data_IF_885296271012
#
_entry.id   IF_885296271012
#
_cell.length_a   1.000
_cell.length_b   1.000
_cell.length_c   1.000
_cell.angle_alpha   90.00
_cell.angle_beta   90.00
_cell.angle_gamma   90.00
#
_symmetry.space_group_name_H-M   'P 1'
#
loop_
_entity.id
_entity.type
_entity.pdbx_description
1 polymer ?
#
# COMPACT_ATOMS: atom_id res chain seq x y z
N UNK A 1 -5.12 -16.01 -9.55
CA UNK A 1 -5.71 -15.60 -7.98
C UNK A 1 -5.22 -13.62 -7.80
N UNK A 2 -5.36 -12.88 -7.58
CA UNK A 2 -5.53 -11.52 -7.32
C UNK A 2 -4.92 -11.23 -6.23
N UNK A 3 -4.64 -12.44 -4.84
CA UNK A 3 -3.94 -12.27 -4.02
C UNK A 3 -3.03 -13.15 -3.45
N UNK A 4 -1.57 -13.01 -2.60
CA UNK A 4 -0.64 -13.80 -2.41
C UNK A 4 -1.26 -15.35 -1.39
N UNK A 5 -0.05 -15.49 -0.96
CA UNK A 5 -0.95 -17.00 0.00
C UNK A 5 -0.80 -16.15 1.26
N UNK A 6 -0.19 -14.75 1.89
CA UNK A 6 -0.26 -14.38 3.24
C UNK A 6 -0.94 -13.06 2.57
N UNK A 7 -1.68 -12.74 1.71
CA UNK A 7 -3.30 -12.47 1.20
C UNK A 7 -2.45 -10.93 0.50
N UNK A 8 -1.88 -10.26 0.77
CA UNK A 8 -1.26 -8.53 -0.47
C UNK A 8 -1.88 -9.12 -1.51
N UNK A 9 -2.21 -7.74 -1.64
CA UNK A 9 -3.10 -7.25 -2.89
C UNK A 9 -1.71 -8.10 -4.29
N UNK A 10 -1.65 -8.80 -5.67
CA UNK A 10 -1.21 -9.17 -5.96
C UNK A 10 -1.54 -8.09 -7.43
N UNK A 11 -1.40 -6.65 -7.33
CA UNK A 11 -1.50 -5.70 -8.82
C UNK A 11 0.27 -5.54 -8.35
N UNK A 12 0.24 -4.24 -9.66
CA UNK A 12 1.37 -3.65 -9.85
C UNK A 12 1.24 -2.31 -8.97
N UNK A 13 2.65 -1.88 -8.08
CA UNK A 13 2.91 -0.99 -7.83
C UNK A 13 3.39 0.61 -8.41
N UNK A 14 1.90 1.39 -8.53
CA UNK A 14 2.12 2.47 -9.08
C UNK A 14 2.80 3.30 -8.26
N UNK A 15 3.92 3.61 -8.93
CA UNK A 15 4.81 5.11 -8.26
C UNK A 15 5.23 5.66 -9.30
N UNK A 16 4.62 6.86 -9.37
CA UNK A 16 5.85 8.24 -10.80
C UNK A 16 7.08 8.53 -10.12
N UNK A 17 8.07 8.26 -10.42
CA UNK A 17 9.29 8.27 -10.33
C UNK A 17 10.02 9.73 -11.21
N UNK A 18 9.23 9.62 -12.06
CA UNK A 18 9.09 11.21 -12.72
C UNK A 18 9.28 12.52 -11.97
N UNK A 19 7.62 12.60 -11.07
CA UNK A 19 6.88 13.08 -10.04
C UNK A 19 8.12 13.54 -8.92
N UNK A 20 8.32 12.40 -8.54
CA UNK A 20 9.22 12.45 -7.43
C UNK A 20 10.39 12.73 -7.20
N UNK A 21 10.96 12.77 -8.24
CA UNK A 21 12.44 13.33 -8.78
C UNK A 21 12.12 14.93 -9.28
N UNK A 22 11.05 15.72 -10.09
CA UNK A 22 10.46 16.64 -10.30
C UNK A 22 10.26 17.49 -8.45
N UNK A 23 9.54 16.70 -8.12
CA UNK A 23 9.21 17.34 -6.55
C UNK A 23 10.54 17.46 -5.34
N UNK A 24 11.20 16.38 -5.71
CA UNK A 24 12.72 16.85 -4.87
C UNK A 24 13.38 17.76 -5.40
N UNK A 25 13.29 18.06 -7.04
CA UNK A 25 13.90 19.17 -7.70
C UNK A 25 13.51 20.57 -7.04
N UNK A 26 12.27 20.83 -7.10
CA UNK A 26 11.75 21.80 -6.54
C UNK A 26 11.54 22.24 -5.31
N UNK A 27 12.22 21.60 -4.13
CA UNK A 27 12.24 21.61 -2.96
C UNK A 27 13.95 21.58 -2.50
N UNK A 28 14.61 21.19 -3.63
CA UNK A 28 16.08 21.37 -3.65
C UNK A 28 16.27 23.17 -3.97
N UNK A 29 15.29 23.64 -5.35
CA UNK A 29 15.73 24.78 -5.58
C UNK A 29 14.72 25.60 -4.47
N UNK A 30 13.89 25.71 -3.77
CA UNK A 30 13.14 26.34 -2.72
C UNK A 30 14.45 26.43 -1.34
N UNK A 31 15.23 25.22 -0.81
CA UNK A 31 15.96 25.25 0.03
C UNK A 31 16.97 26.28 -0.49
N UNK A 32 17.55 26.57 -1.75
CA UNK A 32 18.58 27.14 -2.08
C UNK A 32 18.27 28.65 -2.55
N UNK A 33 17.06 28.91 -2.36
CA UNK A 33 16.67 30.59 -2.76
C UNK A 33 16.21 30.94 -0.95
N UNK A 34 15.66 29.92 -0.51
CA UNK A 34 15.34 30.42 1.11
C UNK A 34 17.08 30.88 1.67
N UNK A 35 18.28 29.78 1.68
CA UNK A 35 19.64 29.88 1.84
C UNK A 35 20.31 31.46 1.03
N UNK A 36 20.04 31.48 0.61
CA UNK A 36 20.37 32.67 -0.45
C UNK A 36 19.35 34.16 0.29
N UNK A 37 18.88 34.31 0.31
CA UNK A 37 17.65 35.56 1.32
C UNK A 37 18.69 35.56 2.47
N UNK A 38 18.70 34.24 3.06
CA UNK A 38 19.40 34.19 4.17
C UNK A 38 20.33 35.25 3.98
N UNK A 39 21.29 34.65 3.30
CA UNK A 39 22.91 35.34 3.18
C UNK A 39 22.62 36.84 2.68
N UNK A 40 21.64 37.07 1.74
CA UNK A 40 21.35 38.99 1.83
C UNK A 40 21.22 39.16 3.23
N UNK A 41 20.03 38.52 3.95
CA UNK A 41 19.70 39.16 4.98
C UNK A 41 20.89 39.55 6.08
N UNK A 42 21.78 38.56 6.16
CA UNK A 42 23.14 38.03 6.99
C UNK A 42 24.08 39.47 6.83
N UNK A 43 24.51 39.71 5.21
CA UNK A 43 25.51 40.57 4.72
C UNK A 43 24.48 42.18 4.69
N UNK A 44 23.23 42.05 4.76
CA UNK A 44 22.44 43.59 5.72
C UNK A 44 23.15 43.95 6.45
N UNK A 45 22.69 42.65 8.16
CA UNK A 45 23.21 42.98 9.06
C UNK A 45 24.60 43.12 9.68
N UNK A 46 25.47 42.20 8.82
CA UNK A 46 26.99 42.73 9.38
C UNK A 46 27.86 43.70 8.37
N UNK A 47 27.35 43.98 7.16
CA UNK A 47 27.72 44.49 6.34
C UNK A 47 27.56 46.21 6.34
N UNK A 48 26.58 46.10 6.60
CA UNK A 48 25.79 47.46 6.05
C UNK A 48 26.64 48.81 6.59
N UNK A 49 27.17 49.93 6.21
CA UNK A 49 27.83 50.57 6.36
C UNK A 49 27.06 51.95 6.73
N UNK A 50 27.30 52.67 7.50
CA UNK A 50 27.13 53.68 7.83
C UNK A 50 27.04 54.32 9.59
N UNK A 51 26.20 54.82 10.22
CA UNK A 51 25.31 55.27 11.38
C UNK A 51 24.57 56.46 11.67
N UNK A 52 23.30 55.80 13.04
CA UNK A 52 21.92 56.45 12.56
C UNK A 52 21.29 55.50 13.16
N UNK A 53 20.15 55.66 14.32
CA UNK A 53 19.34 55.04 14.63
C UNK A 53 18.20 54.48 13.39
N UNK A 54 17.77 54.56 12.34
CA UNK A 54 17.27 53.93 11.54
C UNK A 54 17.78 52.88 10.94
N UNK A 55 19.28 52.92 10.75
CA UNK A 55 20.60 51.90 10.20
C UNK A 55 20.59 50.97 11.15
N UNK A 56 20.92 51.27 12.55
CA UNK A 56 20.94 50.08 13.57
C UNK A 56 19.62 49.03 13.53
N UNK A 57 17.82 49.94 13.29
CA UNK A 57 16.77 48.97 13.39
C UNK A 57 16.81 48.58 12.60
N UNK A 58 17.42 48.82 10.64
CA UNK A 58 16.93 48.01 9.87
C UNK A 58 18.34 46.67 9.82
N UNK A 59 19.45 47.07 10.07
CA UNK A 59 20.13 45.60 10.58
C UNK A 59 19.52 44.80 11.49
N UNK A 60 19.12 45.20 12.98
CA UNK A 60 18.04 44.33 13.37
C UNK A 60 17.07 43.48 12.86
N UNK A 61 15.85 43.85 11.86
CA UNK A 61 15.16 43.88 11.28
C UNK A 61 15.35 42.83 10.69
N UNK A 62 16.98 43.00 9.36
CA UNK A 62 17.40 41.63 8.44
C UNK A 62 17.57 40.55 9.39
N UNK A 63 18.21 40.83 10.47
CA UNK A 63 18.37 39.62 11.36
C UNK A 63 17.45 38.45 11.72
N UNK A 64 16.61 39.63 12.38
CA UNK A 64 15.18 38.81 12.73
C UNK A 64 14.60 37.94 11.66
N UNK A 65 14.16 38.82 10.21
CA UNK A 65 14.31 37.60 9.20
C UNK A 65 15.17 36.93 8.42
N UNK A 66 16.53 37.30 8.48
CA UNK A 66 16.79 36.04 8.52
C UNK A 66 16.76 34.75 9.32
N UNK A 67 16.71 35.01 10.93
CA UNK A 67 16.62 33.93 11.90
C UNK A 67 15.04 33.46 11.88
N UNK A 68 14.06 34.14 11.11
CA UNK A 68 12.62 33.55 10.93
C UNK A 68 12.71 32.40 9.95
N UNK A 69 13.81 32.44 9.01
CA UNK A 69 13.74 31.64 7.71
C UNK A 69 14.68 29.99 8.11
N UNK A 70 15.13 29.86 9.15
CA UNK A 70 15.95 29.18 9.29
C UNK A 70 15.44 27.50 9.78
N UNK A 71 13.85 27.74 10.46
CA UNK A 71 13.02 26.76 10.26
C UNK A 71 12.80 26.10 9.09
N UNK A 72 12.01 27.49 8.54
CA UNK A 72 10.97 26.87 7.18
C UNK A 72 12.63 26.02 6.22
N UNK A 73 13.83 27.00 6.59
CA UNK A 73 14.79 26.22 5.13
C UNK A 73 15.43 24.59 5.78
N UNK A 74 15.22 24.32 7.20
CA UNK A 74 15.32 22.97 7.70
C UNK A 74 14.31 21.63 7.60
N UNK A 75 12.81 22.78 7.26
CA UNK A 75 11.90 21.77 7.05
C UNK A 75 11.26 21.15 5.63
N UNK A 76 12.23 22.22 4.58
CA UNK A 76 11.99 21.95 3.72
C UNK A 76 13.22 21.08 3.51
N UNK A 77 14.42 21.10 3.69
CA UNK A 77 15.56 19.71 3.78
C UNK A 77 15.35 18.73 4.53
N UNK A 78 14.57 18.48 5.45
CA UNK A 78 14.06 17.68 5.72
C UNK A 78 12.83 16.45 5.28
N UNK A 79 12.23 17.46 4.57
CA UNK A 79 11.00 16.75 3.51
C UNK A 79 11.77 16.05 2.44
N UNK A 80 12.31 16.91 1.61
CA UNK A 80 13.71 16.99 0.65
C UNK A 80 14.11 15.36 0.70
N UNK A 81 14.90 15.28 2.00
CA UNK A 81 15.48 13.70 2.21
C UNK A 81 14.62 12.69 2.41
N UNK A 82 13.14 12.93 2.88
CA UNK A 82 12.28 12.07 3.46
C UNK A 82 11.54 11.35 2.14
N UNK A 83 11.47 12.44 0.97
CA UNK A 83 11.13 12.04 -0.35
C UNK A 83 12.07 11.45 -0.88
N UNK A 84 13.18 11.52 -0.87
CA UNK A 84 14.13 10.89 -1.62
C UNK A 84 14.55 9.60 -1.27
N UNK A 85 14.75 9.51 0.04
CA UNK A 85 14.53 7.54 1.00
C UNK A 85 13.33 6.92 0.36
N UNK A 86 12.02 7.58 0.14
CA UNK A 86 11.12 7.15 0.06
C UNK A 86 11.34 6.78 -1.76
N UNK A 87 11.60 7.50 -2.47
CA UNK A 87 11.55 7.21 -4.23
C UNK A 87 12.92 6.00 -4.28
N UNK A 88 13.42 6.42 -3.27
CA UNK A 88 14.86 5.03 -3.32
C UNK A 88 14.05 3.78 -2.84
N UNK A 89 13.47 3.91 -1.48
CA UNK A 89 12.91 2.30 -1.43
C UNK A 89 11.64 1.96 -2.60
N UNK A 90 10.85 2.81 -2.61
CA UNK A 90 9.69 2.70 -4.16
C UNK A 90 10.09 1.89 -5.26
N UNK A 91 11.45 2.26 -5.57
CA UNK A 91 12.55 1.67 -6.77
C UNK A 91 13.30 0.52 -6.58
N UNK A 92 13.20 0.60 -5.66
CA UNK A 92 14.08 -0.87 -5.23
C UNK A 92 13.30 -2.19 -4.85
N UNK A 93 12.29 -1.81 -3.60
CA UNK A 93 11.40 -2.62 -3.46
C UNK A 93 10.21 -2.63 -4.34
N UNK A 94 9.62 -1.71 -4.42
CA UNK A 94 8.34 -1.75 -5.36
C UNK A 94 8.57 -2.03 -7.06
N UNK A 95 9.81 -1.72 -7.91
CA UNK A 95 10.19 -2.02 -8.50
C UNK A 95 10.52 -3.64 -9.03
N UNK A 96 11.47 -3.70 -7.67
CA UNK A 96 11.72 -5.34 -7.76
C UNK A 96 10.52 -6.11 -7.13
N UNK A 97 9.61 -6.27 -6.76
CA UNK A 97 8.05 -6.77 -6.24
C UNK A 97 7.55 -6.94 -8.11
N UNK A 98 7.20 -5.68 -8.74
CA UNK A 98 6.72 -5.47 -9.89
C UNK A 98 7.23 -6.53 -10.57
N UNK A 99 8.79 -6.66 -10.89
CA UNK A 99 9.59 -8.04 -12.02
C UNK A 99 9.14 -9.13 -11.22
N UNK A 100 8.97 -9.78 -9.79
CA UNK A 100 8.47 -10.39 -9.50
C UNK A 100 7.50 -11.17 -10.05
N UNK A 101 6.17 -10.34 -10.20
CA UNK A 101 5.11 -10.15 -10.89
C UNK A 101 4.84 -11.86 -12.42
N UNK A 102 6.34 -11.26 -12.74
CA UNK A 102 6.01 -12.41 -13.81
C UNK A 102 6.41 -13.69 -13.48
N UNK A 103 7.73 -13.71 -12.68
CA UNK A 103 7.89 -14.70 -12.09
C UNK A 103 6.92 -15.74 -11.71
N UNK A 104 5.94 -15.17 -10.65
CA UNK A 104 4.36 -15.63 -9.88
C UNK A 104 3.63 -16.04 -11.04
N UNK A 105 3.73 -15.34 -12.19
CA UNK A 105 2.85 -15.79 -13.08
C UNK A 105 3.22 -17.12 -14.01
N UNK A 106 4.59 -16.98 -14.23
CA UNK A 106 4.95 -17.97 -15.17
C UNK A 106 5.47 -19.55 -14.18
N UNK A 107 5.35 -19.51 -12.61
CA UNK A 107 5.44 -20.35 -11.68
C UNK A 107 3.77 -20.76 -11.91
N UNK A 108 2.74 -20.28 -11.86
CA UNK A 108 1.66 -20.21 -11.90
C UNK A 108 1.25 -21.31 -12.87
N UNK A 109 1.52 -21.02 -14.06
CA UNK A 109 1.39 -21.69 -15.39
C UNK A 109 2.02 -22.74 -15.00
N UNK A 110 2.97 -23.13 -15.07
CA UNK A 110 4.27 -24.21 -14.69
C UNK A 110 3.11 -25.18 -13.44
N UNK A 111 2.90 -24.76 -12.68
CA UNK A 111 1.68 -25.34 -11.88
C UNK A 111 0.60 -26.15 -12.50
N UNK A 112 -0.15 -25.28 -13.33
CA UNK A 112 -1.32 -25.61 -14.16
C UNK A 112 -0.91 -26.71 -15.06
N UNK A 113 0.21 -26.70 -15.42
CA UNK A 113 0.46 -27.15 -16.94
C UNK A 113 0.99 -28.95 -16.34
N UNK A 114 1.65 -28.62 -15.20
CA UNK A 114 2.15 -30.02 -14.02
C UNK A 114 0.77 -30.63 -13.24
N UNK A 115 -0.24 -30.24 -13.16
CA UNK A 115 -1.67 -30.67 -13.19
C UNK A 115 -2.05 -31.39 -14.06
N UNK A 116 -1.94 -30.63 -15.51
CA UNK A 116 -2.84 -31.32 -16.38
C UNK A 116 -1.78 -32.93 -16.96
N UNK A 117 -0.58 -32.54 -16.83
CA UNK A 117 0.15 -33.66 -16.88
C UNK A 117 0.26 -34.90 -16.22
N UNK A 118 -0.15 -34.30 -14.57
CA UNK A 118 -0.34 -35.74 -13.89
C UNK A 118 -1.35 -35.93 -14.42
N UNK A 119 -2.88 -35.63 -14.61
CA UNK A 119 -3.77 -36.19 -14.95
C UNK A 119 -3.79 -36.79 -16.24
N UNK A 120 -3.32 -36.31 -16.56
CA UNK A 120 -3.08 -36.80 -18.60
C UNK A 120 -2.74 -38.47 -18.14
N UNK A 121 -1.32 -38.22 -17.35
CA UNK A 121 -0.67 -39.42 -16.90
C UNK A 121 -1.51 -40.87 -16.12
N UNK A 122 -2.14 -40.30 -15.13
CA UNK A 122 -3.24 -40.64 -14.58
C UNK A 122 -4.35 -41.40 -14.92
N UNK A 123 -4.76 -40.80 -15.99
CA UNK A 123 -5.84 -41.16 -17.46
C UNK A 123 -5.43 -42.22 -18.02
N UNK A 124 -3.99 -42.33 -18.66
CA UNK A 124 -3.49 -43.16 -19.43
C UNK A 124 -3.59 -44.86 -18.30
N UNK A 125 -2.50 -44.26 -17.48
CA UNK A 125 -2.62 -45.73 -16.51
C UNK A 125 -4.47 -46.29 -16.31
N UNK A 126 -4.68 -45.34 -15.97
CA UNK A 126 -6.51 -45.88 -15.22
C UNK A 126 -7.02 -46.90 -16.78
N UNK A 127 -6.72 -46.03 -18.33
CA UNK A 127 -7.38 -46.81 -18.81
C UNK A 127 -6.58 -47.84 -19.33
N UNK A 128 -5.45 -48.27 -19.32
CA UNK A 128 -4.43 -49.39 -19.17
C UNK A 128 -4.44 -50.25 -18.47
N UNK A 129 -5.04 -49.93 -17.17
CA UNK A 129 -5.77 -51.10 -15.89
C UNK A 129 -7.05 -51.19 -16.38
N UNK A 130 -7.84 -50.56 -17.14
CA UNK A 130 -9.25 -51.39 -17.21
C UNK A 130 -9.15 -52.02 -18.98
N UNK A 131 -8.20 -52.07 -19.41
CA UNK A 131 -7.85 -52.95 -20.57
C UNK A 131 -8.10 -54.52 -20.46
N UNK A 132 -8.85 -54.90 -21.14
CA UNK A 132 -9.06 -56.62 -21.20
C UNK A 132 -7.37 -57.14 -21.75
N UNK A 133 -6.90 -56.73 -21.99
CA UNK A 133 -4.93 -56.76 -21.90
C UNK A 133 -4.41 -57.00 -20.68
N UNK A 134 -4.64 -56.28 -19.80
CA UNK A 134 -4.20 -56.04 -18.62
C UNK A 134 -4.46 -56.87 -17.36
N UNK A 135 -6.37 -56.68 -17.87
CA UNK A 135 -7.16 -57.70 -16.81
C UNK A 135 -6.88 -59.18 -16.86
N UNK A 136 -6.90 -59.83 -18.13
CA UNK A 136 -6.16 -61.29 -18.61
C UNK A 136 -4.75 -61.40 -18.18
N UNK A 137 -3.75 -60.68 -18.28
CA UNK A 137 -2.70 -60.70 -18.03
C UNK A 137 -2.24 -60.75 -16.35
N UNK A 138 -2.78 -59.62 -16.10
CA UNK A 138 -3.30 -59.75 -14.18
C UNK A 138 -3.80 -60.65 -13.66
N UNK A 139 -4.51 -61.32 -14.21
CA UNK A 139 -5.39 -62.62 -13.70
C UNK A 139 -4.62 -63.83 -14.13
N UNK A 140 -3.57 -63.90 -14.39
CA UNK A 140 -2.61 -65.01 -15.41
C UNK A 140 -3.36 -66.01 -16.47
N UNK A 141 -4.27 -65.17 -17.26
CA UNK A 141 -4.88 -66.02 -18.22
C UNK A 141 -3.74 -65.93 -19.39
N UNK A 142 -4.61 -66.84 -20.47
CA UNK A 142 -2.99 -66.89 -21.69
C UNK A 142 -3.94 -65.51 -22.53
N UNK A 143 -2.56 -64.43 -22.65
CA UNK A 143 -3.20 -63.67 -23.69
C UNK A 143 -1.95 -63.71 -24.64
N UNK A 144 -2.74 -63.22 -25.93
CA UNK A 144 -2.02 -63.33 -27.04
C UNK A 144 -0.42 -62.52 -27.39
N UNK A 145 -0.43 -61.25 -26.56
CA UNK A 145 0.36 -60.49 -26.15
C UNK A 145 1.75 -61.16 -25.40
N UNK A 146 2.91 -60.93 -25.85
CA UNK A 146 3.72 -61.48 -24.89
C UNK A 146 3.77 -60.88 -23.47
N UNK A 147 3.46 -61.66 -22.32
CA UNK A 147 3.63 -60.88 -20.52
C UNK A 147 4.50 -59.78 -21.09
N UNK A 148 6.09 -60.01 -21.21
CA UNK A 148 7.34 -59.53 -21.19
C UNK A 148 6.91 -57.82 -22.14
N UNK A 149 6.43 -57.56 -22.64
CA UNK A 149 5.51 -56.47 -23.22
C UNK A 149 4.61 -55.85 -22.48
N UNK A 150 3.66 -56.41 -22.15
CA UNK A 150 2.69 -56.21 -20.54
C UNK A 150 3.04 -55.58 -19.95
N UNK A 151 3.92 -56.39 -19.76
CA UNK A 151 4.76 -55.63 -18.10
C UNK A 151 5.24 -54.44 -18.42
N UNK A 152 6.38 -54.75 -19.82
CA UNK A 152 6.95 -53.14 -19.93
C UNK A 152 6.38 -52.11 -19.99
N UNK A 153 5.16 -52.11 -20.71
CA UNK A 153 3.88 -51.42 -21.10
C UNK A 153 3.65 -50.93 -19.50
N UNK A 154 2.88 -51.85 -18.96
CA UNK A 154 2.69 -51.36 -17.27
C UNK A 154 3.80 -50.74 -16.52
N UNK A 155 4.76 -50.87 -16.70
CA UNK A 155 5.93 -50.11 -16.32
C UNK A 155 5.95 -48.80 -16.57
N UNK A 156 5.82 -48.32 -17.86
CA UNK A 156 6.48 -47.50 -18.33
C UNK A 156 4.82 -46.23 -17.92
N UNK A 157 3.53 -46.77 -18.28
CA UNK A 157 2.45 -46.10 -17.68
C UNK A 157 2.46 -45.61 -16.11
N UNK A 158 3.18 -46.67 -15.35
CA UNK A 158 3.96 -45.88 -13.73
C UNK A 158 4.61 -45.29 -13.63
N UNK A 159 6.21 -45.27 -14.46
CA UNK A 159 7.18 -44.41 -14.34
C UNK A 159 6.46 -43.35 -14.97
N UNK A 160 5.21 -42.77 -15.65
CA UNK A 160 5.28 -41.48 -16.80
C UNK A 160 4.15 -40.97 -15.42
N UNK A 161 3.51 -41.79 -14.74
CA UNK A 161 2.63 -41.46 -13.46
C UNK A 161 3.39 -40.65 -12.68
N UNK A 162 4.60 -41.36 -11.96
CA UNK A 162 5.35 -41.05 -10.88
C UNK A 162 6.55 -39.46 -11.45
N UNK A 163 7.24 -39.76 -12.85
CA UNK A 163 7.26 -38.49 -13.62
C UNK A 163 6.79 -37.23 -13.64
N UNK A 164 5.01 -37.72 -13.77
CA UNK A 164 4.49 -36.37 -13.64
C UNK A 164 4.22 -35.97 -11.75
N UNK A 165 4.02 -36.76 -11.09
CA UNK A 165 3.96 -36.31 -9.77
C UNK A 165 5.32 -35.74 -9.62
N UNK A 166 6.41 -35.97 -9.63
CA UNK A 166 7.89 -35.59 -9.25
C UNK A 166 7.86 -33.74 -9.73
N UNK A 167 7.12 -33.64 -11.03
CA UNK A 167 7.39 -32.31 -12.13
C UNK A 167 6.41 -31.79 -11.32
N UNK A 168 5.07 -31.98 -10.71
CA UNK A 168 3.85 -31.56 -10.16
C UNK A 168 4.77 -31.23 -8.38
N UNK A 169 5.38 -31.52 -7.87
CA UNK A 169 6.00 -31.44 -6.68
C UNK A 169 6.58 -29.73 -7.14
N UNK A 170 8.00 -30.56 -8.04
CA UNK A 170 8.69 -29.68 -8.29
C UNK A 170 7.86 -28.03 -8.51
N UNK A 171 7.29 -28.26 -9.36
CA UNK A 171 6.38 -26.64 -9.92
C UNK A 171 5.68 -26.42 -8.92
N UNK A 172 4.65 -26.94 -7.81
CA UNK A 172 4.14 -26.09 -6.44
C UNK A 172 5.25 -25.37 -5.76
N UNK A 173 6.59 -26.37 -5.62
CA UNK A 173 7.80 -25.71 -4.81
C UNK A 173 7.95 -24.60 -4.97
N UNK A 174 8.86 -24.44 -6.91
CA UNK A 174 8.84 -23.36 -7.48
C UNK A 174 7.85 -22.05 -7.60
N UNK A 175 6.79 -22.32 -7.09
CA UNK A 175 5.36 -21.80 -7.03
C UNK A 175 5.42 -20.55 -5.45
N UNK A 176 5.46 -21.43 -4.60
CA UNK A 176 5.84 -20.91 -3.32
C UNK A 176 7.34 -20.58 -3.09
N UNK A 177 8.01 -20.78 -3.82
CA UNK A 177 9.34 -19.42 -3.60
C UNK A 177 9.13 -18.58 -4.35
N UNK A 178 8.60 -18.28 -5.59
CA UNK A 178 8.19 -17.58 -6.11
C UNK A 178 7.44 -16.41 -5.32
N UNK A 179 6.41 -17.06 -4.24
CA UNK A 179 5.62 -16.30 -3.78
C UNK A 179 6.23 -15.41 -2.67
N UNK A 180 6.94 -16.20 -1.80
CA UNK A 180 8.16 -15.45 -0.81
C UNK A 180 8.88 -14.42 -1.48
N UNK A 181 9.65 -14.92 -2.82
CA UNK A 181 10.51 -13.44 -3.24
C UNK A 181 9.86 -12.06 -3.52
N UNK A 182 8.55 -12.72 -4.10
CA UNK A 182 7.44 -11.49 -4.20
C UNK A 182 6.96 -10.93 -2.96
N UNK A 183 6.74 -11.39 -1.78
CA UNK A 183 6.10 -11.27 -1.22
C UNK A 183 6.49 -10.28 -0.24
N UNK A 184 8.34 -10.84 0.49
CA UNK A 184 9.16 -9.89 0.35
C UNK A 184 9.85 -9.03 0.15
N UNK A 185 9.83 -8.40 -0.94
CA UNK A 185 9.92 -7.13 -1.52
C UNK A 185 8.83 -6.20 -1.62
N UNK A 186 7.25 -6.77 -1.73
CA UNK A 186 5.86 -6.23 -0.88
C UNK A 186 6.39 -5.42 0.46
N UNK A 187 6.94 -6.52 1.39
CA UNK A 187 6.67 -5.88 2.30
C UNK A 187 8.07 -4.70 2.93
N UNK A 188 8.78 -5.36 2.00
CA UNK A 188 9.96 -3.96 2.00
C UNK A 188 9.89 -2.86 1.52
N UNK A 189 8.78 -2.43 0.42
CA UNK A 189 7.90 -1.25 0.19
C UNK A 189 7.03 -1.04 1.33
N UNK A 190 6.65 -1.77 1.88
CA UNK A 190 5.44 -1.60 2.43
C UNK A 190 5.74 -0.67 3.64
N UNK A 191 7.33 -1.33 4.07
CA UNK A 191 8.08 -0.41 5.02
C UNK A 191 8.90 1.04 5.10
N UNK A 192 8.91 0.72 3.54
CA UNK A 192 9.68 2.17 3.35
C UNK A 192 8.30 3.48 3.22
N UNK A 193 7.16 2.89 2.92
CA UNK A 193 6.23 3.62 2.58
C UNK A 193 5.97 3.81 4.36
N UNK A 194 5.49 3.20 4.84
CA UNK A 194 5.26 3.64 6.29
C UNK A 194 6.75 4.51 6.98
N UNK A 195 7.59 4.00 6.69
CA UNK A 195 8.63 5.04 7.23
C UNK A 195 9.00 6.37 6.71
N UNK A 196 8.40 6.76 5.12
CA UNK A 196 8.27 7.95 5.07
C UNK A 196 7.37 8.64 5.73
N UNK A 197 6.07 7.77 5.71
CA UNK A 197 4.63 8.58 6.41
C UNK A 197 5.36 9.21 7.54
N UNK A 198 5.59 7.99 8.81
CA UNK A 198 6.08 8.61 9.86
C UNK A 198 7.15 9.44 10.01
N UNK A 199 7.99 9.03 9.37
CA UNK A 199 8.99 10.75 8.96
C UNK A 199 8.18 11.95 8.78
N UNK A 200 7.28 12.30 7.83
CA UNK A 200 6.79 12.88 7.39
C UNK A 200 5.52 13.42 8.44
N UNK A 201 5.24 12.93 9.39
CA UNK A 201 4.37 13.73 9.97
C UNK A 201 5.01 14.11 11.64
N UNK A 202 6.37 13.51 11.23
CA UNK A 202 7.42 13.64 12.68
C UNK A 202 8.22 15.46 12.25
N UNK A 203 8.14 15.96 10.75
CA UNK A 203 8.74 16.86 10.30
C UNK A 203 8.76 18.36 11.18
N UNK A 204 7.43 17.90 11.93
CA UNK A 204 7.64 19.68 12.92
C UNK A 204 6.93 19.59 14.27
N UNK A 205 7.83 19.02 14.92
CA UNK A 205 7.45 18.83 16.88
C UNK A 205 6.37 19.69 17.15
N UNK A 206 6.56 21.26 16.41
CA UNK A 206 5.69 22.26 17.29
C UNK A 206 4.20 22.36 16.45
N UNK A 207 4.29 21.72 15.55
CA UNK A 207 2.62 21.72 14.26
C UNK A 207 1.75 20.45 14.83
N UNK A 208 2.22 19.43 15.23
CA UNK A 208 1.58 17.74 15.46
C UNK A 208 2.20 17.77 16.86
N UNK A 209 1.34 17.72 17.96
CA UNK A 209 2.05 17.35 19.49
C UNK A 209 2.43 15.68 19.39
N UNK A 210 3.54 15.50 19.91
CA UNK A 210 4.26 13.86 20.18
C UNK A 210 2.99 12.72 20.08
N UNK A 211 2.05 13.54 21.18
CA UNK A 211 0.69 12.58 21.06
C UNK A 211 -0.04 12.03 19.78
N UNK A 212 -0.24 13.31 19.22
CA UNK A 212 -1.00 13.37 18.04
C UNK A 212 -0.34 12.75 17.25
N UNK A 213 1.35 12.59 16.58
CA UNK A 213 2.16 12.01 15.76
C UNK A 213 1.69 9.98 16.17
N UNK A 214 1.71 9.69 17.57
CA UNK A 214 1.81 8.63 18.06
C UNK A 214 0.00 8.40 17.53
N UNK A 215 -0.91 9.06 17.92
CA UNK A 215 -2.33 8.86 17.53
C UNK A 215 -2.16 8.52 15.96
N UNK A 216 -1.86 9.42 15.23
CA UNK A 216 -1.34 9.15 13.80
C UNK A 216 -1.18 8.07 13.08
N UNK A 217 0.16 7.92 13.86
CA UNK A 217 0.53 6.79 13.61
C UNK A 217 0.26 5.35 13.99
N UNK A 218 -0.19 5.50 15.34
CA UNK A 218 -1.00 3.37 15.13
C UNK A 218 -2.36 3.80 14.58
N UNK A 219 -2.96 4.63 14.09
CA UNK A 219 -4.54 4.74 13.36
C UNK A 219 -3.69 4.25 11.77
N UNK A 220 -2.70 4.68 11.19
CA UNK A 220 -2.32 4.27 10.00
C UNK A 220 -1.63 2.90 10.51
N UNK A 221 -1.10 2.53 11.02
CA UNK A 221 -0.45 1.09 11.37
C UNK A 221 -1.47 0.09 11.68
N UNK A 222 -2.81 0.47 11.96
CA UNK A 222 -3.88 -0.54 11.96
C UNK A 222 -4.36 -1.15 10.92
N UNK A 223 -4.25 -2.47 11.37
CA UNK A 223 -4.42 -3.60 10.16
C UNK A 223 -5.68 -3.82 9.89
N UNK A 224 -6.46 -3.32 10.20
CA UNK A 224 -7.98 -3.61 9.71
C UNK A 224 -8.99 -2.44 10.08
N UNK A 225 -10.05 -2.11 9.51
CA UNK A 225 -11.63 -1.60 10.31
C UNK A 225 -11.97 -1.61 11.48
N UNK A 226 -11.59 -2.76 12.16
CA UNK A 226 -12.04 -3.50 13.61
C UNK A 226 -10.87 -2.58 14.36
N UNK A 227 -9.31 -2.45 14.03
CA UNK A 227 -8.39 -2.06 14.77
C UNK A 227 -8.39 -0.62 14.88
N UNK A 228 -8.59 0.01 13.76
CA UNK A 228 -9.07 1.75 13.50
C UNK A 228 -10.37 2.20 14.22
N UNK A 229 -11.63 1.12 14.57
CA UNK A 229 -12.46 1.33 15.46
C UNK A 229 -12.25 1.25 16.92
N UNK A 230 -11.39 0.24 17.11
CA UNK A 230 -11.15 0.15 18.59
C UNK A 230 -10.00 1.31 18.90
N UNK A 231 -9.22 1.78 17.99
CA UNK A 231 -8.28 2.42 18.57
C UNK A 231 -9.40 3.96 18.50
N UNK A 232 -9.56 4.63 17.92
CA UNK A 232 -10.76 5.22 17.74
C UNK A 232 -11.36 5.37 18.73
N UNK A 233 -12.65 4.25 19.29
CA UNK A 233 -13.28 3.93 20.61
C UNK A 233 -11.92 4.68 22.07
N UNK A 234 -11.09 4.36 21.93
CA UNK A 234 -10.43 4.81 23.05
C UNK A 234 -10.08 5.88 23.32
N UNK A 235 -10.31 6.72 21.98
CA UNK A 235 -9.81 8.51 21.95
C UNK A 235 -11.39 8.90 23.22
N UNK A 236 -10.98 9.76 23.78
CA UNK A 236 -11.37 10.59 24.69
C UNK A 236 -12.42 11.49 23.15
N UNK A 237 -13.77 11.78 23.50
CA UNK A 237 -14.41 13.14 22.48
C UNK A 237 -13.70 14.45 22.17
N UNK A 238 -13.13 14.84 23.18
CA UNK A 238 -12.22 16.13 22.81
C UNK A 238 -10.99 15.40 22.04
N UNK A 239 -10.77 14.68 21.89
CA UNK A 239 -9.56 14.24 21.20
C UNK A 239 -10.32 13.96 19.59
N UNK A 240 -11.71 12.75 20.05
CA UNK A 240 -11.76 12.91 18.29
C UNK A 240 -12.34 14.02 17.60
N UNK A 241 -12.59 15.38 18.54
CA UNK A 241 -13.22 16.17 17.96
C UNK A 241 -11.92 17.53 17.47
N UNK A 242 -10.73 16.97 17.74
CA UNK A 242 -9.70 17.71 17.86
C UNK A 242 -9.27 16.59 16.12
N UNK A 243 -8.64 15.48 15.80
CA UNK A 243 -8.68 14.88 15.22
C UNK A 243 -9.37 15.16 13.66
N UNK A 244 -10.57 16.04 13.62
CA UNK A 244 -11.27 16.35 13.22
C UNK A 244 -10.97 17.28 12.62
N UNK A 245 -11.11 18.16 13.76
CA UNK A 245 -10.51 19.77 13.22
C UNK A 245 -9.07 19.79 12.80
N UNK A 246 -8.11 18.99 13.14
CA UNK A 246 -6.72 19.31 12.86
C UNK A 246 -6.40 18.28 11.50
N UNK A 247 -7.61 17.49 11.36
CA UNK A 247 -6.90 16.03 10.11
C UNK A 247 -8.01 15.52 9.43
N UNK A 248 -9.09 16.24 9.16
CA UNK A 248 -9.90 16.12 8.51
C UNK A 248 -9.98 15.32 7.09
N UNK A 249 -9.10 15.41 6.14
CA UNK A 249 -8.61 14.66 4.97
C UNK A 249 -8.08 12.89 4.95
N UNK A 250 -7.32 12.77 6.55
CA UNK A 250 -6.99 11.65 7.34
C UNK A 250 -8.12 11.22 7.90
N UNK A 251 -8.80 11.51 8.67
CA UNK A 251 -10.19 11.24 9.13
C UNK A 251 -11.10 10.29 8.44
N UNK A 252 -11.55 11.43 7.29
CA UNK A 252 -13.04 11.20 6.38
C UNK A 252 -12.17 9.81 5.36
N UNK A 253 -11.01 9.32 4.94
CA UNK A 253 -10.67 8.20 5.13
C UNK A 253 -10.64 6.90 5.61
N UNK A 254 -10.52 7.09 6.84
CA UNK A 254 -9.92 6.03 7.78
C UNK A 254 -11.46 5.31 7.78
N UNK A 255 -11.17 3.93 7.28
CA UNK A 255 -12.02 2.78 7.24
C UNK A 255 -11.91 2.34 8.88
N UNK A 256 -13.33 2.24 9.63
CA UNK A 256 -13.67 1.48 11.23
C UNK A 256 -13.95 2.70 11.88
N UNK A 257 -13.78 4.01 11.46
CA UNK A 257 -14.03 5.36 12.37
C UNK A 257 -15.69 5.69 11.66
N UNK A 258 -16.67 6.05 12.72
CA UNK A 258 -17.94 6.08 12.10
C UNK A 258 -18.35 6.84 11.41
N UNK A 259 -19.66 6.79 10.54
CA UNK A 259 -19.94 7.18 9.48
C UNK A 259 -20.01 8.82 9.78
N UNK A 260 -20.67 9.33 10.79
CA UNK A 260 -20.98 10.57 11.05
C UNK A 260 -19.68 12.14 11.37
N UNK A 261 -18.94 10.81 11.93
CA UNK A 261 -17.32 11.61 11.40
C UNK A 261 -16.68 11.60 10.54
N UNK A 262 -16.72 10.91 9.69
CA UNK A 262 -16.11 10.53 8.38
C UNK A 262 -16.50 11.88 7.36
N UNK A 263 -17.87 11.21 7.54
CA UNK A 263 -19.04 12.59 6.38
C UNK A 263 -18.30 14.22 7.56
N UNK A 264 -18.67 13.99 8.52
CA UNK A 264 -18.26 15.25 8.90
C UNK A 264 -16.70 15.98 8.44
N UNK A 265 -15.88 15.43 8.83
CA UNK A 265 -14.30 15.75 7.97
C UNK A 265 -13.98 15.82 6.54
N UNK A 266 -15.11 14.38 5.88
CA UNK A 266 -14.86 15.23 4.16
C UNK A 266 -15.88 16.20 3.98
N UNK A 267 -17.02 16.65 4.41
CA UNK A 267 -17.91 17.61 4.29
C UNK A 267 -16.62 19.10 4.75
N UNK A 268 -15.87 19.08 6.13
CA UNK A 268 -15.38 19.92 6.12
C UNK A 268 -13.75 20.23 4.84
N UNK A 269 -13.56 19.17 4.65
CA UNK A 269 -12.50 19.10 3.67
C UNK A 269 -13.26 20.06 2.46
N UNK A 270 -14.43 19.83 1.94
CA UNK A 270 -15.14 20.20 0.93
C UNK A 270 -15.08 21.88 1.20
N UNK A 271 -15.25 22.36 2.10
CA UNK A 271 -15.68 23.56 2.33
C UNK A 271 -14.29 24.20 2.23
N UNK A 272 -13.04 23.61 2.94
CA UNK A 272 -11.74 24.61 2.87
C UNK A 272 -11.37 24.17 1.61
N UNK A 273 -12.01 23.41 0.59
CA UNK A 273 -11.29 23.60 -0.48
C UNK A 273 -12.22 24.39 -1.49
N UNK A 274 -13.10 24.66 -1.19
CA UNK A 274 -13.95 25.68 -1.97
C UNK A 274 -14.01 27.53 -0.95
N UNK A 275 -13.42 27.22 -0.10
CA UNK A 275 -13.13 28.12 0.50
C UNK A 275 -11.64 28.81 -0.27
N UNK A 276 -10.43 28.06 -0.70
CA UNK A 276 -9.40 28.66 -1.52
C UNK A 276 -9.72 28.86 -2.90
N UNK A 277 -10.60 28.28 -3.70
CA UNK A 277 -11.11 28.88 -5.25
C UNK A 277 -11.54 30.39 -5.11
N UNK A 278 -11.98 30.86 -3.77
CA UNK A 278 -12.25 31.80 -4.12
C UNK A 278 -11.46 33.03 -2.97
N UNK A 279 -9.92 33.10 -3.54
CA UNK A 279 -9.05 34.30 -2.85
C UNK A 279 -8.86 34.83 -1.36
N UNK A 280 -9.45 33.52 -0.60
CA UNK A 280 -9.50 34.04 0.60
C UNK A 280 -8.12 33.46 1.57
N UNK A 281 -7.20 34.87 1.54
CA UNK A 281 -6.15 34.53 2.62
C UNK A 281 -6.16 34.78 4.06
N UNK A 282 -6.80 33.89 4.51
CA UNK A 282 -6.38 33.57 5.74
C UNK A 282 -5.68 32.23 6.07
N UNK A 283 -4.57 32.38 6.72
CA UNK A 283 -3.76 31.37 7.43
C UNK A 283 -3.73 30.05 6.45
N UNK A 284 -3.10 29.34 5.73
CA UNK A 284 -3.43 28.14 5.00
C UNK A 284 -2.67 27.29 6.15
N UNK A 285 -3.00 26.16 6.92
CA UNK A 285 -2.33 25.12 7.47
C UNK A 285 -2.02 24.34 6.80
N UNK A 286 -0.90 24.09 6.13
CA UNK A 286 -0.27 23.45 5.50
C UNK A 286 -0.14 22.47 5.63
N UNK A 287 -0.27 21.47 6.84
CA UNK A 287 -0.26 20.00 7.03
C UNK A 287 -1.29 19.22 6.18
N UNK A 288 -2.92 19.75 5.78
CA UNK A 288 -3.74 18.81 5.14
C UNK A 288 -3.15 18.50 3.52
N UNK A 289 -2.56 19.86 3.40
CA UNK A 289 -2.17 19.60 1.28
C UNK A 289 -0.99 19.04 1.10
N UNK A 290 -0.05 18.89 2.34
CA UNK A 290 1.25 18.11 1.78
C UNK A 290 1.13 16.39 2.13
N UNK A 291 0.08 16.67 3.09
CA UNK A 291 -0.13 14.72 3.05
C UNK A 291 -1.50 14.22 1.92
N UNK A 292 -1.94 14.95 1.24
CA UNK A 292 -3.23 15.10 -0.08
C UNK A 292 -1.88 14.92 -0.78
N UNK A 293 -1.02 15.57 -1.30
CA UNK A 293 -0.55 15.79 -2.35
C UNK A 293 0.41 14.39 -2.13
N UNK A 294 0.99 13.98 -0.81
CA UNK A 294 1.67 13.28 -1.08
C UNK A 294 1.36 11.49 -1.36
N UNK A 295 0.05 11.83 -0.77
CA UNK A 295 -0.61 10.36 -1.31
C UNK A 295 -1.11 10.45 -2.65
N UNK A 296 -1.21 11.51 -3.14
CA UNK A 296 -1.77 11.81 -4.59
C UNK A 296 -0.33 11.27 -5.66
N UNK A 297 0.38 11.51 -5.28
CA UNK A 297 1.91 11.58 -5.93
C UNK A 297 2.20 10.23 -5.66
N UNK A 298 2.04 8.82 -4.64
CA UNK A 298 2.51 8.13 -4.14
C UNK A 298 1.16 6.89 -4.73
N UNK A 299 0.17 7.28 -5.00
CA UNK A 299 -0.93 6.57 -5.46
C UNK A 299 -1.92 7.40 -6.53
N UNK A 300 -2.25 7.38 -7.48
CA UNK A 300 -2.44 8.45 -8.46
C UNK A 300 -4.04 7.89 -9.19
N UNK A 301 -4.44 6.76 -8.48
CA UNK A 301 -5.83 5.87 -9.24
C UNK A 301 -6.36 5.58 -7.98
N UNK A 302 -7.39 6.97 -7.64
CA UNK A 302 -8.36 7.09 -6.53
C UNK A 302 -9.53 5.83 -6.96
N UNK A 303 -9.53 5.02 -7.76
CA UNK A 303 -10.97 4.25 -8.86
C UNK A 303 -10.87 3.16 -8.09
N UNK A 304 -10.70 2.44 -7.42
CA UNK A 304 -10.20 0.84 -7.34
C UNK A 304 -10.51 0.32 -5.93
N UNK A 305 -11.54 0.91 -5.16
CA UNK A 305 -12.28 0.37 -3.98
C UNK A 305 -13.25 0.10 -4.75
N UNK A 306 -13.30 -0.91 -5.29
CA UNK A 306 -14.57 -1.40 -5.19
C UNK A 306 -14.93 -3.09 -6.20
N UNK A 307 -14.48 -4.21 -5.62
CA UNK A 307 -15.48 -5.72 -6.05
C UNK A 307 -14.76 -6.63 -4.88
N UNK A 308 -16.44 -7.30 -4.42
CA UNK A 308 -15.82 -8.17 -3.64
C UNK A 308 -15.26 -9.90 -3.34
N UNK A 309 -14.77 -10.29 -1.97
CA UNK A 309 -15.01 -11.34 -0.91
C UNK A 309 -14.52 -12.91 -1.85
N UNK A 310 -13.41 -13.43 -1.30
CA UNK A 310 -13.54 -14.23 0.24
C UNK A 310 -12.82 -15.14 0.84
N UNK A 311 -12.54 -14.94 2.06
CA UNK A 311 -11.25 -14.94 2.80
C UNK A 311 -10.08 -14.05 2.28
N UNK A 312 -10.05 -13.58 3.21
CA UNK A 312 -8.97 -12.32 2.88
C UNK A 312 -8.38 -11.37 3.97
N UNK A 313 -6.91 -11.17 4.32
CA UNK A 313 -6.04 -9.72 5.46
C UNK A 313 -6.37 -8.91 3.63
N UNK A 314 -6.09 -7.74 4.66
CA UNK A 314 -6.04 -6.33 4.86
C UNK A 314 -6.42 -5.62 3.05
N UNK A 315 -7.61 -5.69 2.78
CA UNK A 315 -8.36 -4.54 2.20
C UNK A 315 -9.75 -4.68 1.88
N UNK A 316 -10.65 -4.13 2.72
CA UNK A 316 -12.07 -3.75 2.48
C UNK A 316 -12.70 -4.98 1.36
N UNK A 317 -13.39 -5.45 1.92
CA UNK A 317 -14.91 -5.49 1.64
C UNK A 317 -16.46 -6.34 2.53
N UNK A 318 -17.54 -5.33 2.57
CA UNK A 318 -18.99 -5.60 2.70
C UNK A 318 -19.48 -6.96 2.16
N UNK A 319 -19.93 -7.50 2.65
CA UNK A 319 -20.79 -8.60 2.51
C UNK A 319 -22.32 -7.63 2.49
N UNK A 320 -23.40 -7.25 1.50
CA UNK A 320 -24.69 -6.89 1.48
C UNK A 320 -25.38 -8.06 2.23
N UNK A 321 -26.28 -7.92 3.48
CA UNK A 321 -27.54 -8.70 3.57
C UNK A 321 -28.62 -8.17 3.51
N UNK A 322 -29.05 -8.66 2.32
CA UNK A 322 -30.87 -8.64 2.89
C UNK A 322 -31.42 -7.66 3.92
N UNK A 323 -32.38 -6.44 3.40
CA UNK A 323 -33.30 -5.88 4.41
C UNK A 323 -34.06 -7.18 4.65
N UNK A 324 -34.57 -7.13 6.22
CA UNK A 324 -35.79 -7.90 6.81
C UNK A 324 -37.23 -7.33 5.95
N UNK A 325 -37.80 -7.47 5.57
CA UNK A 325 -39.25 -7.11 5.15
C UNK A 325 -39.99 -6.63 6.71
N UNK A 326 -40.55 -5.31 7.11
CA UNK A 326 -40.93 -5.37 8.01
C UNK A 326 -42.58 -5.45 7.79
N UNK A 327 -42.81 -7.10 8.37
CA UNK A 327 -44.10 -7.62 8.71
C UNK A 327 -45.36 -6.16 8.90
N UNK A 328 -46.17 -5.87 7.93
CA UNK A 328 -47.03 -5.24 8.30
C UNK A 328 -48.15 -5.59 9.51
N UNK A 329 -49.03 -4.97 10.30
CA UNK A 329 -49.13 -5.24 11.84
C UNK A 329 -51.36 -5.36 11.11
N UNK A 330 -51.53 -6.70 11.29
CA UNK A 330 -52.03 -7.55 11.09
C UNK A 330 -53.45 -6.73 12.39
N UNK A 331 -54.13 -6.21 12.12
CA UNK A 331 -55.34 -5.63 12.79
C UNK A 331 -56.06 -7.23 13.20
N UNK A 332 -56.46 -7.45 14.38
CA UNK A 332 -57.23 -7.93 15.27
C UNK A 332 -57.62 -7.99 16.45
N UNK A 333 -59.09 -8.00 17.17
CA UNK A 333 -60.41 -7.46 17.83
C UNK A 333 -59.90 -7.73 19.07
N UNK A 334 -60.18 -6.48 20.13
CA UNK A 334 -60.28 -6.67 21.44
C UNK A 334 -60.90 -4.79 21.86
#
# INVERSE_FOLDING_TARGET
MTTSPKGYPFERIEYDEGQMNSLHGHLEDAADEVSSMQLVLRNVTDNLEGRGQALELAKVMAGDVAAAFESPAARIRRIKGILLAYGQGAEEHGGRANQLMESVTEAQTAVATADASLADAQGELSTWERSDDYDAWSSGQDVTTPPRTLHARDERFREAVQTAQTGNAVAASDLEDAWAAWERAFESWDDAYARAVAALASVDENYVSAADAATLASLSDADSPAEVAAIWNSLTDAQKEHYLEAYPGFIGNLEGVPYEYRIAANVKTMFDAHAIDWGGSRGIRSSTFFLRSFAAVACPSLSICSTRTRRQPRCCMWTGSSMPRVPSPTRSPG
#
